data_IF_105993599701
#
_entry.id   IF_105993599701
#
_cell.length_a   1.000
_cell.length_b   1.000
_cell.length_c   1.000
_cell.angle_alpha   90.00
_cell.angle_beta   90.00
_cell.angle_gamma   90.00
#
_symmetry.space_group_name_H-M   'P 1'
#
loop_
_entity.id
_entity.type
_entity.pdbx_description
1 polymer ?
#
# COMPACT_ATOMS: atom_id res chain seq x y z
N UNK A 1 -26.04 -17.96 -11.88
CA UNK A 1 -25.15 -17.15 -12.61
C UNK A 1 -24.03 -17.18 -12.70
N UNK A 2 -23.84 -17.25 -14.24
CA UNK A 2 -22.35 -17.75 -14.64
C UNK A 2 -21.48 -16.36 -13.98
N UNK A 3 -20.21 -16.49 -13.95
CA UNK A 3 -19.10 -16.03 -13.47
C UNK A 3 -18.03 -16.17 -14.39
N UNK A 4 -17.73 -15.07 -15.18
CA UNK A 4 -16.86 -14.88 -16.13
C UNK A 4 -15.57 -14.20 -15.59
N UNK A 5 -14.03 -14.70 -16.17
CA UNK A 5 -13.26 -13.56 -15.82
C UNK A 5 -12.49 -13.35 -16.99
N UNK A 6 -12.43 -11.48 -16.85
CA UNK A 6 -11.89 -11.24 -18.79
C UNK A 6 -10.43 -10.13 -18.13
N UNK A 7 -9.07 -10.72 -18.87
CA UNK A 7 -7.84 -10.08 -18.50
C UNK A 7 -7.85 -9.42 -19.61
N UNK A 8 -6.99 -7.82 -19.67
CA UNK A 8 -6.73 -6.89 -20.76
C UNK A 8 -5.65 -6.38 -20.60
N UNK A 9 -4.70 -6.21 -21.48
CA UNK A 9 -4.02 -5.47 -22.14
C UNK A 9 -3.46 -4.69 -23.24
N UNK A 10 -2.53 -3.48 -22.75
CA UNK A 10 -2.69 -2.61 -24.01
C UNK A 10 -1.60 -3.15 -24.68
N UNK A 11 -1.11 -2.98 -26.22
CA UNK A 11 0.23 -2.74 -26.95
C UNK A 11 1.11 -2.62 -26.55
N UNK A 12 1.09 -1.53 -26.30
CA UNK A 12 2.24 -0.67 -24.95
C UNK A 12 2.70 -1.35 -24.27
N UNK A 13 1.95 -2.06 -23.20
CA UNK A 13 2.66 -2.80 -22.20
C UNK A 13 3.11 -3.78 -22.50
N UNK A 14 2.96 -5.08 -23.79
CA UNK A 14 3.11 -5.84 -24.11
C UNK A 14 4.41 -5.58 -24.50
N UNK A 15 5.03 -4.90 -24.95
CA UNK A 15 6.74 -4.66 -25.64
C UNK A 15 7.43 -4.15 -24.04
N UNK A 16 7.05 -3.76 -23.34
CA UNK A 16 7.63 -3.56 -22.25
C UNK A 16 7.88 -4.72 -21.17
N UNK A 17 9.57 -4.48 -20.76
CA UNK A 17 9.92 -5.82 -19.89
C UNK A 17 9.51 -5.38 -18.25
N UNK A 18 9.12 -6.36 -17.30
CA UNK A 18 8.93 -5.69 -16.06
C UNK A 18 10.45 -7.02 -14.90
N UNK A 19 10.98 -5.91 -14.50
CA UNK A 19 12.53 -6.58 -13.61
C UNK A 19 11.47 -6.90 -12.47
N UNK A 20 11.87 -8.18 -12.22
CA UNK A 20 11.99 -8.63 -10.77
C UNK A 20 12.68 -8.95 -9.59
N UNK A 21 12.70 -8.74 -8.84
CA UNK A 21 13.59 -8.47 -7.29
C UNK A 21 14.46 -9.97 -7.58
N UNK A 22 15.61 -10.04 -7.65
CA UNK A 22 16.33 -11.28 -7.36
C UNK A 22 16.49 -11.48 -6.02
N UNK A 23 16.24 -13.11 -5.82
CA UNK A 23 15.65 -13.83 -4.56
C UNK A 23 17.07 -13.60 -3.76
N UNK A 24 18.33 -14.05 -3.87
CA UNK A 24 19.45 -13.52 -3.22
C UNK A 24 19.56 -12.04 -2.72
N UNK A 25 18.76 -11.16 -3.22
CA UNK A 25 19.35 -9.46 -2.91
C UNK A 25 17.47 -9.17 -2.16
N UNK A 26 16.78 -9.96 -2.26
CA UNK A 26 15.74 -10.25 -0.92
C UNK A 26 15.85 -10.55 -0.32
N UNK A 27 16.72 -11.75 -0.10
CA UNK A 27 17.40 -12.53 0.99
C UNK A 27 18.13 -11.91 1.69
N UNK A 28 19.30 -11.22 1.39
CA UNK A 28 20.54 -10.37 1.69
C UNK A 28 20.01 -8.99 2.93
N UNK A 29 18.77 -8.37 1.87
CA UNK A 29 17.83 -7.58 2.78
C UNK A 29 16.91 -8.00 3.92
N UNK A 30 16.34 -9.16 3.93
CA UNK A 30 15.72 -9.32 5.07
C UNK A 30 16.31 -9.79 6.26
N UNK A 31 17.52 -10.35 5.93
CA UNK A 31 18.76 -10.80 6.73
C UNK A 31 19.77 -10.22 7.95
N UNK A 32 19.53 -8.66 6.85
CA UNK A 32 20.39 -7.70 7.17
C UNK A 32 21.88 -7.73 6.57
N UNK A 33 22.20 -8.72 5.56
CA UNK A 33 23.78 -8.88 5.27
C UNK A 33 23.67 -8.22 3.86
N UNK A 34 24.86 -8.35 3.49
CA UNK A 34 25.76 -7.26 2.12
C UNK A 34 24.61 -7.87 1.28
N UNK A 35 23.69 -7.31 -0.05
CA UNK A 35 23.56 -7.12 -1.01
C UNK A 35 24.69 -7.51 -1.67
N UNK A 36 24.24 -8.89 -2.88
CA UNK A 36 24.83 -9.42 -3.79
C UNK A 36 25.12 -8.47 -4.78
N UNK A 37 26.31 -8.03 -5.37
CA UNK A 37 25.93 -6.78 -6.68
C UNK A 37 26.00 -8.10 -8.09
N UNK A 38 24.65 -8.71 -8.33
CA UNK A 38 24.39 -9.67 -9.38
C UNK A 38 22.51 -8.77 -9.94
N UNK A 39 23.18 -9.16 -11.01
CA UNK A 39 21.47 -8.21 -12.07
C UNK A 39 20.58 -8.66 -11.75
N UNK A 40 18.92 -7.99 -11.69
CA UNK A 40 17.93 -8.79 -11.37
C UNK A 40 17.33 -9.24 -12.61
N UNK A 41 16.60 -10.18 -12.38
CA UNK A 41 16.01 -10.92 -13.71
C UNK A 41 15.05 -10.11 -14.61
N UNK A 42 14.83 -10.25 -15.69
CA UNK A 42 13.65 -9.59 -16.58
C UNK A 42 12.60 -10.81 -17.29
N UNK A 43 11.71 -10.20 -16.59
CA UNK A 43 10.51 -11.27 -17.31
C UNK A 43 9.74 -10.20 -18.66
N UNK A 44 9.39 -10.44 -19.53
CA UNK A 44 9.09 -10.37 -20.87
C UNK A 44 7.64 -10.55 -20.83
N UNK A 45 6.63 -9.97 -21.19
CA UNK A 45 5.13 -9.58 -21.36
C UNK A 45 4.72 -10.80 -22.73
N UNK A 46 4.14 -11.25 -23.04
CA UNK A 46 3.15 -12.18 -23.75
C UNK A 46 2.09 -12.20 -23.57
N UNK A 47 1.10 -12.63 -25.12
CA UNK A 47 -0.28 -12.43 -24.99
C UNK A 47 -1.02 -13.79 -24.99
N UNK A 48 -0.28 -14.77 -24.30
CA UNK A 48 -0.53 -16.43 -24.10
C UNK A 48 -0.25 -16.72 -22.37
N UNK A 49 -0.45 -17.53 -21.56
CA UNK A 49 0.13 -17.76 -20.81
C UNK A 49 -1.16 -19.17 -20.06
N UNK A 50 -0.85 -19.55 -18.77
CA UNK A 50 -1.29 -20.02 -17.80
C UNK A 50 -1.91 -19.54 -16.40
N UNK A 51 -3.37 -18.97 -16.16
CA UNK A 51 -3.60 -18.76 -15.43
C UNK A 51 -4.62 -19.58 -14.20
N UNK A 52 -3.94 -19.83 -12.97
CA UNK A 52 -4.06 -20.86 -12.05
C UNK A 52 -5.13 -19.76 -11.11
N UNK A 53 -6.49 -19.94 -11.23
CA UNK A 53 -7.54 -19.44 -10.37
C UNK A 53 -7.72 -20.48 -8.92
N UNK A 54 -8.42 -19.91 -8.01
CA UNK A 54 -8.55 -20.93 -6.65
C UNK A 54 -10.31 -19.72 -5.87
N UNK A 55 -10.95 -19.93 -6.22
CA UNK A 55 -12.03 -18.91 -6.22
C UNK A 55 -12.43 -19.70 -5.07
N UNK A 56 -13.28 -18.65 -3.69
CA UNK A 56 -13.64 -19.15 -2.47
C UNK A 56 -14.81 -17.38 -2.35
N UNK A 57 -15.97 -17.99 -2.05
CA UNK A 57 -16.62 -17.27 -1.84
C UNK A 57 -17.34 -17.42 -0.94
N UNK A 58 -17.13 -16.44 0.28
CA UNK A 58 -17.71 -16.42 1.98
C UNK A 58 -19.58 -15.92 1.85
N UNK A 59 -20.29 -15.93 1.94
CA UNK A 59 -21.63 -15.33 1.37
C UNK A 59 -22.45 -14.58 2.75
N UNK A 60 -21.43 -14.21 3.39
CA UNK A 60 -21.74 -13.57 4.92
C UNK A 60 -21.44 -12.46 4.95
N UNK A 61 -21.65 -11.43 3.76
CA UNK A 61 -20.91 -9.96 3.94
C UNK A 61 -21.90 -9.13 2.97
N UNK A 62 -22.98 -9.11 2.94
CA UNK A 62 -23.35 -7.40 2.08
C UNK A 62 -22.46 -6.55 1.67
N UNK A 63 -21.76 -6.91 0.81
CA UNK A 63 -20.48 -5.87 0.26
C UNK A 63 -21.33 -4.46 -0.22
N UNK A 64 -21.85 -3.46 0.59
CA UNK A 64 -22.40 -1.92 -0.19
C UNK A 64 -21.19 -1.85 -0.93
N UNK A 65 -21.44 -2.29 -2.23
CA UNK A 65 -21.00 -1.70 -3.47
C UNK A 65 -21.47 0.03 -3.15
N UNK A 66 -21.71 0.37 -2.74
CA UNK A 66 -21.86 2.24 -3.17
C UNK A 66 -20.58 3.16 -3.55
N UNK A 67 -20.78 3.99 -4.45
CA UNK A 67 -19.78 4.78 -4.95
C UNK A 67 -19.45 5.37 -4.32
N UNK A 68 -18.28 4.93 -3.42
CA UNK A 68 -17.53 5.98 -2.47
C UNK A 68 -16.82 7.23 -3.07
N UNK A 69 -16.23 6.94 -4.58
CA UNK A 69 -15.57 8.49 -5.13
C UNK A 69 -16.38 8.76 -6.69
N UNK A 70 -17.00 9.60 -6.95
CA UNK A 70 -17.71 9.95 -8.15
C UNK A 70 -16.85 9.86 -9.19
N UNK A 71 -16.96 8.29 -9.89
CA UNK A 71 -16.61 7.65 -11.44
C UNK A 71 -18.10 7.28 -11.78
N UNK A 72 -18.95 7.69 -12.32
CA UNK A 72 -20.03 7.23 -12.68
C UNK A 72 -19.29 6.91 -14.37
N UNK A 73 -18.92 5.59 -14.33
CA UNK A 73 -18.61 4.94 -15.57
C UNK A 73 -18.52 3.29 -15.10
N UNK A 74 -19.54 2.58 -15.69
CA UNK A 74 -19.65 1.68 -15.95
C UNK A 74 -18.45 0.46 -16.88
N UNK A 75 -17.01 0.91 -16.21
CA UNK A 75 -15.78 0.25 -16.50
C UNK A 75 -15.61 -1.05 -15.45
N UNK A 76 -14.49 -2.39 -16.34
CA UNK A 76 -14.22 -2.99 -15.85
C UNK A 76 -13.38 -2.68 -14.89
N UNK A 77 -13.40 -3.72 -13.55
CA UNK A 77 -12.21 -2.85 -12.83
C UNK A 77 -10.89 -3.64 -12.84
N UNK A 78 -9.89 -2.87 -13.19
CA UNK A 78 -8.89 -3.22 -13.38
C UNK A 78 -7.85 -3.76 -11.68
N UNK A 79 -7.46 -5.22 -11.76
CA UNK A 79 -6.65 -5.47 -10.69
C UNK A 79 -5.49 -5.48 -11.38
N UNK A 80 -4.54 -5.01 -10.89
CA UNK A 80 -3.42 -5.10 -11.73
C UNK A 80 -2.50 -4.18 -12.35
N UNK A 81 -2.89 -2.58 -12.45
CA UNK A 81 -2.75 -1.39 -13.03
C UNK A 81 -1.37 -1.11 -12.57
N UNK A 82 0.03 -1.76 -12.68
CA UNK A 82 1.47 -1.65 -12.75
C UNK A 82 1.42 -0.12 -13.89
N UNK A 83 1.24 0.87 -13.43
CA UNK A 83 0.77 1.91 -14.66
C UNK A 83 2.47 1.77 -15.46
N UNK A 84 1.66 2.58 -17.05
CA UNK A 84 3.18 2.43 -17.63
C UNK A 84 4.10 3.07 -17.02
N UNK A 85 5.49 2.96 -17.56
CA UNK A 85 6.88 3.39 -17.07
C UNK A 85 6.95 4.87 -17.48
N UNK A 86 6.38 5.39 -16.40
CA UNK A 86 7.16 7.25 -16.05
C UNK A 86 8.68 7.19 -16.53
N UNK A 87 8.77 7.65 -17.41
CA UNK A 87 10.41 8.03 -17.81
C UNK A 87 10.77 8.13 -16.25
N UNK A 88 12.12 7.49 -16.29
CA UNK A 88 13.06 7.54 -14.97
C UNK A 88 13.21 8.86 -14.34
N UNK A 89 12.61 9.22 -13.09
CA UNK A 89 12.81 10.74 -12.59
C UNK A 89 14.47 10.41 -12.18
N UNK A 90 15.47 11.60 -12.93
CA UNK A 90 16.29 11.77 -12.24
C UNK A 90 16.69 11.67 -11.08
N UNK A 91 17.35 11.68 -9.84
CA UNK A 91 17.60 10.82 -8.40
C UNK A 91 17.28 12.22 -7.99
N UNK A 92 15.79 12.39 -7.60
CA UNK A 92 15.28 13.48 -6.85
C UNK A 92 15.72 13.03 -5.60
N UNK A 93 16.54 13.90 -4.69
CA UNK A 93 17.17 13.76 -3.48
C UNK A 93 15.52 13.71 -2.08
N UNK A 94 16.15 13.33 -1.20
CA UNK A 94 15.00 12.63 -0.24
C UNK A 94 13.76 13.87 0.00
N UNK A 95 12.72 13.68 -1.31
CA UNK A 95 11.63 14.63 -0.80
C UNK A 95 11.30 13.99 0.70
N UNK A 96 11.52 15.52 1.52
CA UNK A 96 11.13 15.99 2.49
C UNK A 96 9.48 15.80 3.03
N UNK A 97 9.18 15.06 3.53
CA UNK A 97 7.88 14.79 3.83
C UNK A 97 7.16 15.87 3.86
N UNK A 98 5.87 15.94 2.55
CA UNK A 98 5.33 16.77 2.65
C UNK A 98 3.83 16.96 3.90
N UNK A 99 3.77 17.90 4.64
CA UNK A 99 2.91 17.89 5.76
C UNK A 99 2.26 16.85 5.88
N UNK A 100 2.01 16.04 6.74
CA UNK A 100 0.61 14.99 6.58
C UNK A 100 -0.75 16.06 7.01
N UNK A 101 -1.87 15.72 5.93
CA UNK A 101 -3.03 16.44 5.79
C UNK A 101 -3.80 16.71 7.20
N UNK A 102 -4.45 18.05 7.15
CA UNK A 102 -4.60 17.60 8.59
C UNK A 102 -6.50 17.39 8.97
N UNK A 103 -6.88 16.88 7.91
CA UNK A 103 -7.69 15.55 7.99
C UNK A 103 -7.35 14.72 8.83
N UNK A 104 -6.02 13.63 8.18
CA UNK A 104 -5.44 13.04 8.51
C UNK A 104 -4.68 12.76 10.10
N UNK A 105 -4.57 13.75 10.32
CA UNK A 105 -3.26 14.19 11.39
C UNK A 105 -4.78 14.64 12.67
N UNK A 106 -5.87 15.36 12.50
CA UNK A 106 -6.94 15.09 13.33
C UNK A 106 -7.15 13.43 13.44
N UNK A 107 -7.67 12.72 12.46
CA UNK A 107 -7.87 11.32 12.99
C UNK A 107 -7.08 10.18 13.51
N UNK A 108 -5.50 10.55 13.62
CA UNK A 108 -3.94 9.83 14.07
C UNK A 108 -4.56 10.23 15.66
N UNK A 109 -4.68 11.92 15.95
CA UNK A 109 -4.77 12.21 17.29
C UNK A 109 -5.82 11.97 18.07
N UNK A 110 -6.65 11.81 17.54
CA UNK A 110 -8.25 11.09 18.27
C UNK A 110 -8.28 9.82 18.39
N UNK A 111 -7.60 8.71 17.55
CA UNK A 111 -7.31 7.12 17.71
C UNK A 111 -6.42 7.05 18.87
N UNK A 112 -5.14 7.92 18.48
CA UNK A 112 -4.40 7.50 19.51
C UNK A 112 -5.00 8.31 21.05
N UNK A 113 -6.31 9.04 21.53
CA UNK A 113 -6.36 9.43 22.51
C UNK A 113 -7.21 7.94 22.82
N UNK A 114 -8.44 7.74 22.01
CA UNK A 114 -8.61 6.54 22.06
C UNK A 114 -8.61 5.26 22.91
N UNK A 115 -7.35 4.56 21.91
CA UNK A 115 -6.75 4.08 22.05
C UNK A 115 -5.98 3.87 23.37
N UNK A 116 -5.52 4.95 23.70
CA UNK A 116 -4.81 5.34 25.32
C UNK A 116 -5.90 5.56 26.29
N UNK A 117 -6.79 5.83 26.07
CA UNK A 117 -8.29 5.78 26.87
C UNK A 117 -8.47 4.11 26.99
N UNK A 118 -8.66 3.80 26.28
CA UNK A 118 -9.36 2.21 26.76
C UNK A 118 -8.11 1.34 27.32
N UNK A 119 -6.61 1.80 27.17
CA UNK A 119 -5.92 0.97 27.98
C UNK A 119 -4.88 0.23 26.89
N UNK A 120 -5.20 0.25 25.43
CA UNK A 120 -4.73 -0.41 24.50
C UNK A 120 -3.60 0.37 23.89
N UNK A 121 -2.41 0.56 25.13
CA UNK A 121 -1.06 1.31 24.84
C UNK A 121 0.05 0.79 23.53
N UNK A 122 -0.12 -0.62 23.57
CA UNK A 122 -0.02 -1.57 21.94
C UNK A 122 -0.29 -0.79 20.45
N UNK A 123 -1.33 -0.06 20.77
CA UNK A 123 -2.27 0.13 20.03
C UNK A 123 -2.15 1.66 19.45
N UNK A 124 -2.33 2.13 20.54
CA UNK A 124 -1.78 3.28 20.70
C UNK A 124 -0.19 3.86 20.31
N UNK A 125 0.43 3.30 20.34
CA UNK A 125 1.82 3.08 20.01
C UNK A 125 2.04 2.84 18.63
N UNK A 126 1.48 1.99 17.84
CA UNK A 126 1.34 1.47 15.93
C UNK A 126 0.50 2.33 15.74
N UNK A 127 -0.38 3.40 16.16
CA UNK A 127 -1.16 4.49 15.65
C UNK A 127 0.05 5.88 15.65
N UNK A 128 0.64 5.87 16.57
CA UNK A 128 1.65 7.05 16.47
C UNK A 128 2.80 6.86 15.61
N UNK A 129 3.56 5.58 16.00
CA UNK A 129 4.58 5.37 15.10
C UNK A 129 4.84 5.55 13.08
N UNK A 130 2.83 5.12 12.73
CA UNK A 130 2.19 5.55 11.51
C UNK A 130 2.22 6.96 11.28
N UNK A 131 1.39 7.94 12.14
CA UNK A 131 1.64 8.83 12.02
C UNK A 131 2.79 9.80 11.94
N UNK A 132 3.57 8.98 12.42
CA UNK A 132 5.23 9.94 12.48
C UNK A 132 5.71 9.30 10.95
N UNK A 133 5.36 8.57 10.48
CA UNK A 133 6.06 7.66 9.07
C UNK A 133 5.17 8.59 8.21
N UNK A 134 3.96 9.00 8.35
CA UNK A 134 3.36 10.23 6.97
C UNK A 134 3.58 11.52 7.46
N UNK A 135 4.32 11.88 8.90
CA UNK A 135 5.23 13.23 8.98
C UNK A 135 4.07 13.97 9.82
N UNK A 136 3.22 13.01 11.04
CA UNK A 136 2.80 14.39 11.90
C UNK A 136 4.07 15.06 12.66
N UNK A 137 3.63 16.09 13.25
CA UNK A 137 4.70 16.24 14.26
C UNK A 137 4.06 16.39 15.28
N UNK A 138 2.46 16.09 15.54
CA UNK A 138 1.67 16.39 17.06
C UNK A 138 1.83 14.97 17.46
N UNK A 139 1.32 13.79 16.94
CA UNK A 139 1.14 12.57 17.15
C UNK A 139 2.02 12.47 18.70
N UNK A 140 3.18 12.65 19.03
CA UNK A 140 4.18 12.04 19.52
C UNK A 140 3.55 12.97 20.85
N UNK A 141 3.57 14.22 20.78
CA UNK A 141 2.78 15.14 22.31
C UNK A 141 1.91 14.54 22.50
N UNK A 142 0.79 14.51 21.69
CA UNK A 142 -0.54 13.80 21.49
C UNK A 142 -0.47 12.24 22.46
N UNK A 143 0.08 11.24 22.35
CA UNK A 143 0.51 10.38 22.76
C UNK A 143 1.31 10.73 24.09
N UNK A 144 1.63 11.31 24.27
CA UNK A 144 2.38 11.75 25.62
C UNK A 144 1.42 12.37 26.40
N UNK A 145 0.73 13.05 25.70
CA UNK A 145 -0.59 14.07 26.91
C UNK A 145 -1.40 13.26 27.43
N UNK A 146 -1.94 12.45 26.45
CA UNK A 146 -2.67 11.29 26.96
C UNK A 146 -3.07 9.92 27.77
N UNK A 147 -1.39 9.42 27.59
CA UNK A 147 -0.84 8.62 28.54
C UNK A 147 -0.69 9.08 29.76
N UNK A 148 0.00 10.78 29.75
CA UNK A 148 0.33 11.68 31.95
C UNK A 148 -1.02 11.54 31.74
N UNK A 149 -2.20 11.25 31.18
CA UNK A 149 -3.84 12.37 31.66
C UNK A 149 -4.16 10.89 32.25
N UNK A 150 -3.79 9.68 32.37
CA UNK A 150 -4.23 8.72 32.98
C UNK A 150 -4.13 8.18 34.68
N UNK A 151 -3.54 9.45 35.16
CA UNK A 151 -3.20 9.13 36.15
C UNK A 151 -3.71 10.35 37.22
#
# INVERSE_FOLDING_TARGET
PNRYVRVDTTAQELQQPTTLRDPAKAYATGVGNAIPDIPDPVARHTTDGVVKLKVKTNSSSSVLVGPLFGSSGTGPVTVGNTAAPVAAPAPVAPKKSEPMLNDTESYFNKAIKDAVAKGDVDKALKLLDEAERLGSTSARSTFISSVKGKG
#
